data_IF_485477667687
#
_entry.id   IF_485477667687
#
_cell.length_a   1.000
_cell.length_b   1.000
_cell.length_c   1.000
_cell.angle_alpha   90.00
_cell.angle_beta   90.00
_cell.angle_gamma   90.00
#
_symmetry.space_group_name_H-M   'P 1'
#
loop_
_entity.id
_entity.type
_entity.pdbx_description
1 polymer ?
#
# COMPACT_ATOMS: atom_id res chain seq x y z
N UNK A 1 17.75 -35.14 28.31
CA UNK A 1 19.32 -34.67 27.72
C UNK A 1 18.84 -32.97 27.46
N UNK A 2 19.74 -31.98 27.88
CA UNK A 2 19.57 -30.52 28.20
C UNK A 2 19.55 -30.23 26.43
N UNK A 3 18.10 -29.21 26.21
CA UNK A 3 17.90 -28.04 24.97
C UNK A 3 18.49 -26.56 26.05
N UNK A 4 18.76 -26.60 27.53
CA UNK A 4 18.70 -25.27 27.88
C UNK A 4 19.85 -24.24 28.18
N UNK A 5 20.88 -24.85 27.12
CA UNK A 5 22.55 -23.80 27.40
C UNK A 5 23.04 -23.32 25.99
N UNK A 6 22.51 -23.50 25.08
CA UNK A 6 23.08 -22.88 24.04
C UNK A 6 22.67 -21.67 23.28
N UNK A 7 21.38 -21.76 23.88
CA UNK A 7 20.61 -20.52 22.91
C UNK A 7 20.51 -18.64 23.52
N UNK A 8 21.26 -18.89 24.67
CA UNK A 8 21.74 -17.63 25.21
C UNK A 8 23.02 -16.53 24.35
N UNK A 9 23.79 -17.49 23.80
CA UNK A 9 24.75 -17.32 22.81
C UNK A 9 24.74 -16.23 21.33
N UNK A 10 23.27 -16.76 20.71
CA UNK A 10 22.72 -15.55 19.79
C UNK A 10 22.05 -14.84 19.71
N UNK A 11 22.92 -13.51 19.11
CA UNK A 11 22.60 -12.14 19.23
C UNK A 11 20.78 -12.17 19.03
N UNK A 12 20.37 -12.94 18.50
CA UNK A 12 18.75 -12.83 18.42
C UNK A 12 17.85 -13.76 18.78
N UNK A 13 18.52 -14.31 19.71
CA UNK A 13 17.47 -15.36 20.59
C UNK A 13 16.37 -15.26 20.77
N UNK A 14 15.79 -13.56 21.29
CA UNK A 14 14.75 -13.49 21.98
C UNK A 14 13.97 -13.34 20.66
N UNK A 15 14.03 -13.32 19.18
CA UNK A 15 13.01 -13.46 17.78
C UNK A 15 12.76 -14.92 17.53
N UNK A 16 14.05 -15.87 18.35
CA UNK A 16 13.31 -17.49 18.58
C UNK A 16 12.43 -18.08 19.27
N UNK A 17 12.08 -17.01 20.69
CA UNK A 17 11.49 -16.43 21.53
C UNK A 17 9.91 -16.50 21.31
N UNK A 18 10.28 -15.32 20.59
CA UNK A 18 8.64 -14.55 19.96
C UNK A 18 8.05 -15.56 19.34
N UNK A 19 9.07 -16.05 18.15
CA UNK A 19 8.46 -16.97 17.52
C UNK A 19 7.83 -18.28 18.34
N UNK A 20 9.08 -19.02 18.94
CA UNK A 20 7.99 -20.38 19.91
C UNK A 20 6.62 -19.51 21.07
N UNK A 21 6.35 -18.28 21.28
CA UNK A 21 5.29 -17.92 22.25
C UNK A 21 4.29 -17.81 21.26
N UNK A 22 4.86 -17.24 19.25
CA UNK A 22 3.61 -17.24 18.81
C UNK A 22 2.92 -18.58 17.90
N UNK A 23 3.47 -19.41 18.05
CA UNK A 23 3.63 -20.84 17.56
C UNK A 23 2.76 -21.60 18.50
N UNK A 24 3.56 -21.23 19.93
CA UNK A 24 2.02 -22.24 21.53
C UNK A 24 0.77 -20.96 21.13
N UNK A 25 0.68 -20.14 20.86
CA UNK A 25 -0.32 -19.07 21.30
C UNK A 25 -1.20 -19.64 20.01
N UNK A 26 -0.77 -19.20 18.64
CA UNK A 26 -1.85 -19.93 17.31
C UNK A 26 -2.45 -21.22 17.79
N UNK A 27 -1.67 -22.23 18.13
CA UNK A 27 -1.72 -23.62 18.56
C UNK A 27 -3.34 -23.67 19.36
N UNK A 28 -2.92 -23.02 20.53
CA UNK A 28 -3.83 -22.71 21.57
C UNK A 28 -5.05 -22.26 21.39
N UNK A 29 -5.03 -21.19 20.29
CA UNK A 29 -6.34 -20.96 19.62
C UNK A 29 -7.12 -21.87 18.64
N UNK A 30 -6.02 -22.23 17.87
CA UNK A 30 -6.79 -23.65 16.77
C UNK A 30 -5.15 -24.26 16.34
N UNK A 31 -5.43 -25.31 17.41
CA UNK A 31 -4.69 -26.82 16.96
C UNK A 31 -4.39 -27.52 15.51
N UNK A 32 -5.14 -26.78 14.19
CA UNK A 32 -5.13 -27.36 13.49
C UNK A 32 -4.26 -26.19 12.16
N UNK A 33 -4.28 -24.89 12.83
CA UNK A 33 -3.42 -23.87 12.32
C UNK A 33 -2.58 -24.00 11.02
N UNK A 34 -1.67 -24.61 11.80
CA UNK A 34 -0.39 -24.38 10.91
C UNK A 34 -0.20 -26.12 9.66
N UNK A 35 -1.19 -26.72 10.12
CA UNK A 35 -1.51 -27.99 9.20
C UNK A 35 -2.57 -27.30 7.84
N UNK A 36 -3.74 -26.40 8.50
CA UNK A 36 -4.11 -25.33 7.15
C UNK A 36 -3.81 -24.84 6.36
N UNK A 37 -2.60 -24.06 6.80
CA UNK A 37 -1.80 -23.17 6.40
C UNK A 37 -0.84 -23.74 5.48
N UNK A 38 -0.17 -24.80 5.76
CA UNK A 38 0.81 -26.14 4.83
C UNK A 38 -0.28 -26.17 3.02
N UNK A 39 -1.57 -26.01 3.77
CA UNK A 39 -2.63 -26.98 2.19
C UNK A 39 -2.91 -26.07 1.87
N UNK A 40 -2.69 -24.11 1.88
CA UNK A 40 -3.42 -23.19 1.57
C UNK A 40 -2.74 -22.36 0.55
N UNK A 41 -2.52 -23.20 -0.81
CA UNK A 41 -1.61 -22.79 -2.01
C UNK A 41 -2.04 -21.66 -3.11
N UNK A 42 -3.57 -21.12 -2.77
CA UNK A 42 -4.16 -20.09 -3.91
C UNK A 42 -4.78 -19.68 -4.03
N UNK A 43 -4.05 -18.27 -3.74
CA UNK A 43 -4.18 -16.80 -3.22
C UNK A 43 -4.97 -16.26 -4.39
N UNK A 44 -6.17 -15.31 -4.04
CA UNK A 44 -6.97 -14.79 -5.32
C UNK A 44 -6.61 -13.51 -5.74
N UNK A 45 -5.45 -12.84 -4.71
CA UNK A 45 -4.89 -11.77 -4.62
C UNK A 45 -3.61 -11.34 -4.50
N UNK A 46 -3.11 -10.41 -5.51
CA UNK A 46 -1.86 -10.19 -5.09
C UNK A 46 -2.14 -8.17 -5.03
N UNK A 47 -1.23 -8.37 -4.09
CA UNK A 47 -0.68 -6.91 -3.10
C UNK A 47 0.43 -6.65 -3.64
N UNK A 48 0.76 -5.31 -4.26
CA UNK A 48 1.88 -4.58 -4.75
C UNK A 48 1.99 -3.10 -3.55
N UNK A 49 2.51 -3.22 -2.70
CA UNK A 49 2.86 -2.28 -1.65
C UNK A 49 4.30 -1.43 -1.42
N UNK A 50 4.04 -0.62 -0.26
CA UNK A 50 5.19 -0.28 -0.10
C UNK A 50 6.00 -1.04 1.12
N UNK A 51 7.63 -0.73 0.73
CA UNK A 51 8.42 -1.67 1.81
C UNK A 51 8.25 -1.06 3.12
N UNK A 52 7.38 0.25 3.32
CA UNK A 52 7.28 0.55 4.81
C UNK A 52 6.39 -0.61 5.58
N UNK A 53 6.84 -0.98 6.57
CA UNK A 53 6.64 -1.75 7.54
C UNK A 53 5.42 -2.03 8.40
N UNK A 54 4.78 -0.77 8.36
CA UNK A 54 3.57 0.00 9.78
C UNK A 54 2.55 -1.25 9.82
N UNK A 55 2.13 -2.10 8.50
CA UNK A 55 0.86 -3.11 8.63
C UNK A 55 0.82 -3.89 7.47
N UNK A 56 1.07 -5.33 7.81
CA UNK A 56 1.15 -6.26 6.73
C UNK A 56 -0.37 -6.12 5.95
N UNK A 57 -0.65 -6.61 4.75
CA UNK A 57 -1.49 -6.42 4.06
C UNK A 57 -2.52 -7.25 4.18
N UNK A 58 -2.22 -8.81 4.48
CA UNK A 58 -3.01 -9.98 5.60
C UNK A 58 -4.21 -8.78 6.26
N UNK A 59 -3.54 -8.03 7.20
CA UNK A 59 -4.06 -7.63 8.44
C UNK A 59 -5.17 -6.10 8.11
N UNK A 60 -4.91 -5.80 7.45
CA UNK A 60 -5.20 -4.62 6.47
C UNK A 60 -6.62 -5.05 6.27
N UNK A 61 -6.55 -6.10 5.26
CA UNK A 61 -7.97 -6.73 4.85
C UNK A 61 -8.89 -7.57 5.59
N UNK A 62 -8.37 -8.00 6.68
CA UNK A 62 -8.87 -9.02 7.54
C UNK A 62 -8.71 -10.55 6.69
N UNK A 63 -7.79 -10.85 5.75
CA UNK A 63 -7.56 -11.54 5.27
C UNK A 63 -6.39 -13.29 5.94
N UNK A 64 -6.79 -14.44 6.24
CA UNK A 64 -6.16 -15.22 6.45
C UNK A 64 -4.29 -15.43 5.52
N UNK A 65 -3.68 -15.61 6.50
CA UNK A 65 -2.27 -15.85 5.79
C UNK A 65 -2.38 -17.30 4.64
N UNK A 66 -1.67 -16.88 3.57
CA UNK A 66 -1.84 -17.82 2.01
C UNK A 66 -3.36 -17.26 1.52
N UNK A 67 -3.62 -16.33 1.62
CA UNK A 67 -5.20 -15.93 0.78
C UNK A 67 -3.95 -14.60 -0.16
N UNK A 68 -2.96 -13.90 0.46
CA UNK A 68 -3.20 -12.85 -0.94
C UNK A 68 -1.09 -13.10 -0.66
N UNK A 69 -0.93 -12.79 -1.98
CA UNK A 69 0.59 -13.07 -2.75
C UNK A 69 1.35 -11.42 -2.82
N UNK A 70 2.50 -11.41 -2.29
CA UNK A 70 2.61 -9.95 -1.77
C UNK A 70 3.65 -9.36 -2.47
N UNK A 71 3.84 -9.00 -2.85
CA UNK A 71 5.26 -7.63 -3.29
C UNK A 71 4.94 -6.48 -2.40
N UNK A 72 6.32 -6.24 -2.45
CA UNK A 72 6.71 -4.86 -1.60
C UNK A 72 8.22 -3.85 -2.27
N UNK A 73 7.66 -3.05 -1.94
CA UNK A 73 9.22 -2.12 -2.80
C UNK A 73 8.93 -0.83 -2.58
N UNK A 74 10.04 0.26 -2.49
CA UNK A 74 10.22 1.57 -1.97
C UNK A 74 8.77 2.54 -2.70
N UNK A 75 7.66 2.99 -1.91
CA UNK A 75 6.61 4.00 -2.54
C UNK A 75 5.86 2.94 -3.95
N UNK A 76 6.11 1.62 -3.60
CA UNK A 76 4.93 0.93 -4.43
C UNK A 76 5.17 0.88 -5.87
N UNK A 77 6.10 0.80 -6.72
CA UNK A 77 6.30 1.21 -7.98
C UNK A 77 6.58 0.13 -8.76
N UNK A 78 5.56 0.43 -10.12
CA UNK A 78 5.94 -0.81 -10.85
C UNK A 78 6.54 0.00 -12.30
N UNK A 79 7.83 0.00 -12.51
CA UNK A 79 8.77 -0.04 -13.51
C UNK A 79 8.23 -1.11 -14.63
N UNK A 80 8.06 -0.55 -15.81
CA UNK A 80 7.91 -1.40 -16.96
C UNK A 80 9.14 -2.47 -17.72
N UNK A 81 10.65 -2.00 -16.69
CA UNK A 81 11.10 -3.12 -16.96
C UNK A 81 11.61 -3.29 -15.37
N UNK A 82 11.50 -3.56 -14.68
CA UNK A 82 11.70 -4.12 -13.45
C UNK A 82 11.45 -5.59 -13.20
N UNK A 83 12.46 -6.42 -13.17
CA UNK A 83 12.04 -7.73 -13.59
C UNK A 83 11.72 -8.51 -12.26
N UNK A 84 11.87 -7.58 -10.84
CA UNK A 84 11.71 -8.39 -9.95
C UNK A 84 10.15 -8.21 -9.69
N UNK A 85 9.72 -6.77 -9.78
CA UNK A 85 7.66 -7.17 -9.69
C UNK A 85 7.35 -7.85 -10.86
N UNK A 86 7.57 -7.99 -12.08
CA UNK A 86 7.22 -8.54 -13.09
C UNK A 86 7.30 -9.55 -13.15
N UNK A 87 8.42 -10.35 -12.55
CA UNK A 87 8.77 -11.81 -12.42
C UNK A 87 7.55 -12.22 -11.49
N UNK A 88 7.18 -11.16 -10.49
CA UNK A 88 6.21 -11.20 -9.60
C UNK A 88 4.65 -11.76 -9.94
N UNK A 89 4.62 -10.07 -10.58
CA UNK A 89 3.14 -10.06 -11.33
C UNK A 89 2.60 -11.37 -12.44
N UNK A 90 4.04 -12.05 -13.01
CA UNK A 90 3.89 -13.29 -13.98
C UNK A 90 3.54 -14.50 -13.44
N UNK A 91 4.21 -14.73 -12.15
CA UNK A 91 3.96 -15.96 -11.05
C UNK A 91 2.76 -15.54 -10.88
N UNK A 92 1.98 -14.91 -9.84
CA UNK A 92 0.86 -14.70 -9.52
C UNK A 92 -0.51 -14.88 -11.02
N UNK A 93 -0.52 -14.18 -11.63
CA UNK A 93 -1.42 -14.24 -13.21
C UNK A 93 -0.81 -15.55 -13.62
N UNK A 94 -0.17 -16.10 -13.70
CA UNK A 94 0.25 -16.79 -15.11
C UNK A 94 -0.16 -18.73 -14.25
N UNK A 95 0.83 -18.73 -13.05
CA UNK A 95 0.64 -19.68 -12.31
C UNK A 95 -0.19 -19.67 -11.67
N UNK A 96 -0.54 -18.89 -10.35
CA UNK A 96 -1.17 -18.64 -9.48
C UNK A 96 -2.94 -18.02 -9.47
N UNK A 97 -3.09 -17.82 -10.42
CA UNK A 97 -4.28 -17.31 -11.10
C UNK A 97 -5.09 -16.45 -10.52
N UNK A 98 -4.12 -15.56 -9.82
CA UNK A 98 -5.17 -14.94 -8.95
C UNK A 98 -6.14 -13.68 -9.84
N UNK A 99 -7.37 -13.61 -9.23
CA UNK A 99 -7.93 -12.96 -9.70
C UNK A 99 -8.06 -11.06 -9.94
N UNK A 100 -7.59 -11.17 -8.82
CA UNK A 100 -7.16 -9.54 -8.29
C UNK A 100 -5.93 -8.91 -7.97
N UNK A 101 -5.29 -7.57 -8.67
CA UNK A 101 -3.86 -7.42 -8.16
C UNK A 101 -4.23 -5.87 -7.81
N UNK A 102 -3.71 -5.40 -6.62
CA UNK A 102 -4.31 -4.18 -5.50
C UNK A 102 -2.84 -3.66 -5.82
N UNK A 103 -3.05 -2.81 -6.17
CA UNK A 103 -1.66 -1.52 -5.94
C UNK A 103 -1.93 -0.20 -5.17
N UNK A 104 -1.64 -0.84 -3.97
CA UNK A 104 -1.41 -0.11 -2.58
C UNK A 104 -0.32 0.90 -2.10
N UNK A 105 -0.71 2.31 -2.51
CA UNK A 105 -0.33 3.26 -2.41
C UNK A 105 -0.35 3.54 -0.60
N UNK A 106 0.08 4.09 0.23
CA UNK A 106 -0.31 4.72 1.67
C UNK A 106 0.16 5.90 1.91
N UNK A 107 -0.53 6.63 2.68
CA UNK A 107 -0.23 8.09 3.03
C UNK A 107 0.97 7.92 4.46
N UNK A 108 1.27 9.45 4.30
CA UNK A 108 2.63 9.16 4.91
C UNK A 108 3.77 8.12 4.83
N UNK A 109 4.08 8.01 3.53
CA UNK A 109 4.49 6.95 2.73
C UNK A 109 6.65 8.09 3.18
N UNK A 110 7.26 7.85 3.22
CA UNK A 110 8.49 8.17 3.38
C UNK A 110 9.24 8.32 1.83
N UNK A 111 9.36 7.32 1.07
CA UNK A 111 9.50 7.72 -0.27
C UNK A 111 9.01 8.67 -1.24
N UNK A 112 7.97 8.52 -0.83
CA UNK A 112 7.00 9.50 -1.90
C UNK A 112 7.40 11.21 -0.90
N UNK A 113 7.48 10.97 0.45
CA UNK A 113 7.86 12.61 0.73
C UNK A 113 9.56 12.96 0.34
N UNK A 114 10.10 11.68 0.06
CA UNK A 114 11.35 11.79 -0.21
C UNK A 114 11.79 12.60 -1.64
N UNK A 115 10.69 12.23 -2.37
CA UNK A 115 10.77 12.22 -3.83
C UNK A 115 10.05 13.84 -4.15
N UNK A 116 9.15 14.14 -3.12
CA UNK A 116 8.23 15.39 -3.39
C UNK A 116 9.11 16.79 -2.74
N UNK A 117 9.82 16.42 -1.34
CA UNK A 117 11.06 17.35 -1.16
C UNK A 117 11.48 17.42 -1.84
N UNK A 118 12.14 16.75 -2.34
CA UNK A 118 13.89 16.17 -3.46
C UNK A 118 14.88 15.93 -2.09
N UNK A 119 14.67 15.43 -1.40
CA UNK A 119 15.25 15.03 -0.03
C UNK A 119 16.67 14.14 -0.77
N UNK A 120 17.30 14.02 -0.74
CA UNK A 120 18.91 13.38 -0.86
C UNK A 120 18.71 12.09 -0.04
N UNK A 121 18.96 10.76 -0.37
CA UNK A 121 18.80 9.48 0.49
C UNK A 121 20.24 8.43 -0.72
N UNK A 122 20.46 9.18 -1.47
CA UNK A 122 21.94 7.83 -2.00
C UNK A 122 21.20 7.26 -2.85
N UNK A 123 21.55 6.02 -3.36
CA UNK A 123 21.24 4.68 -4.76
C UNK A 123 19.43 4.54 -4.67
N UNK A 124 18.97 5.25 -3.40
CA UNK A 124 17.09 4.80 -3.57
C UNK A 124 16.66 6.24 -4.73
N UNK A 125 17.65 7.15 -4.87
CA UNK A 125 17.19 8.35 -5.24
C UNK A 125 16.81 8.07 -6.95
N UNK A 126 17.64 6.98 -7.73
CA UNK A 126 16.99 6.53 -8.61
C UNK A 126 16.23 5.77 -8.78
N UNK A 127 15.47 5.43 -8.12
CA UNK A 127 14.46 4.51 -7.49
C UNK A 127 13.17 5.52 -7.58
N UNK A 128 13.24 6.39 -6.91
CA UNK A 128 12.88 7.49 -6.86
C UNK A 128 12.20 8.63 -7.42
N UNK A 129 13.69 8.64 -8.97
CA UNK A 129 13.14 9.45 -10.01
C UNK A 129 11.38 9.08 -10.59
N UNK A 130 11.57 7.44 -10.35
CA UNK A 130 9.81 7.02 -11.01
C UNK A 130 8.61 7.89 -10.04
N UNK A 131 9.03 7.95 -9.26
CA UNK A 131 7.92 8.77 -8.58
C UNK A 131 7.84 10.68 -8.51
N UNK A 132 9.30 10.96 -9.20
CA UNK A 132 9.34 12.51 -9.32
C UNK A 132 8.57 12.61 -10.34
N UNK A 133 8.66 11.49 -11.70
CA UNK A 133 8.16 11.85 -13.50
C UNK A 133 6.83 11.99 -12.72
N UNK A 134 6.34 10.90 -11.87
CA UNK A 134 4.76 10.91 -11.63
C UNK A 134 4.34 12.53 -10.82
N UNK A 135 5.31 13.03 -10.17
CA UNK A 135 5.23 14.15 -9.71
C UNK A 135 5.53 15.54 -10.85
N UNK A 136 6.39 15.17 -11.79
CA UNK A 136 6.38 16.17 -12.96
C UNK A 136 5.33 16.31 -13.84
N UNK A 137 4.73 14.49 -14.49
CA UNK A 137 3.39 14.68 -14.92
C UNK A 137 2.56 15.35 -14.45
N UNK A 138 2.17 15.65 -13.55
CA UNK A 138 1.00 16.10 -12.93
C UNK A 138 1.14 17.63 -11.71
N UNK A 139 2.50 17.92 -12.27
CA UNK A 139 3.02 19.47 -11.60
C UNK A 139 1.53 20.07 -11.57
N UNK A 140 0.82 20.52 -12.64
CA UNK A 140 -0.16 21.76 -12.56
C UNK A 140 -1.54 21.01 -11.77
N UNK A 141 -2.23 19.82 -11.93
CA UNK A 141 -2.54 19.51 -10.66
C UNK A 141 -2.24 19.44 -8.90
N UNK A 142 -0.68 19.12 -8.85
CA UNK A 142 -0.63 19.42 -7.40
C UNK A 142 -0.03 20.48 -6.79
N UNK A 143 -0.33 21.73 -7.80
CA UNK A 143 -0.08 23.16 -7.93
C UNK A 143 -1.47 23.25 -7.09
N UNK A 144 -2.29 23.19 -7.27
CA UNK A 144 -3.57 23.08 -6.90
C UNK A 144 -3.98 22.92 -5.63
N UNK A 145 -3.05 22.24 -5.01
CA UNK A 145 -2.80 21.63 -3.47
C UNK A 145 -1.92 22.19 -2.61
N UNK A 146 -1.91 22.56 -1.62
CA UNK A 146 -1.18 23.80 -0.61
C UNK A 146 0.37 22.64 -0.59
N UNK A 147 1.01 23.59 -0.57
CA UNK A 147 2.45 21.94 -0.38
C UNK A 147 2.77 21.62 1.23
N UNK A 148 2.72 20.32 1.78
CA UNK A 148 3.25 19.45 2.45
C UNK A 148 2.20 18.46 2.85
N UNK A 149 1.33 18.36 3.87
CA UNK A 149 0.52 17.20 3.69
C UNK A 149 -0.55 16.57 2.51
N UNK A 150 -1.07 18.09 2.41
CA UNK A 150 -2.20 17.83 1.06
C UNK A 150 -1.58 17.20 -0.02
N UNK A 151 -0.47 17.74 -0.44
CA UNK A 151 0.08 17.71 -1.89
C UNK A 151 0.89 16.54 -1.67
N UNK A 152 1.78 16.17 -0.65
CA UNK A 152 1.96 14.20 -0.49
C UNK A 152 0.96 12.91 -0.29
N UNK A 153 -0.43 13.91 0.02
CA UNK A 153 -1.84 12.32 -0.04
C UNK A 153 -1.74 12.81 -1.54
N UNK A 154 -1.87 13.56 -2.26
CA UNK A 154 -2.42 13.76 -3.77
C UNK A 154 -1.29 12.98 -4.48
N UNK A 155 0.32 13.12 -4.39
CA UNK A 155 1.12 12.39 -5.45
C UNK A 155 0.89 11.16 -4.59
N UNK A 156 0.75 10.39 -3.39
CA UNK A 156 0.58 9.44 -2.92
C UNK A 156 -0.63 8.41 -3.82
N UNK A 157 -1.75 9.37 -4.34
CA UNK A 157 -2.68 8.80 -5.12
C UNK A 157 -2.43 8.91 -6.34
N UNK A 158 -1.94 10.18 -6.98
CA UNK A 158 -1.48 9.44 -8.12
C UNK A 158 -0.25 8.54 -8.53
N UNK A 159 0.54 8.57 -7.96
CA UNK A 159 1.71 7.29 -7.93
C UNK A 159 0.75 6.14 -8.31
N UNK A 160 0.05 5.66 -7.18
CA UNK A 160 -0.79 4.68 -7.00
C UNK A 160 -1.63 4.56 -8.42
N UNK A 161 -2.10 5.75 -8.91
CA UNK A 161 -3.16 5.61 -10.17
C UNK A 161 -1.84 5.27 -11.31
N UNK A 162 -0.55 6.04 -11.55
CA UNK A 162 0.34 5.48 -12.37
C UNK A 162 0.48 4.37 -12.59
N UNK A 163 0.73 3.89 -11.14
CA UNK A 163 1.41 1.80 -10.90
C UNK A 163 0.19 1.36 -11.38
N UNK A 164 -1.39 1.16 -11.52
CA UNK A 164 -2.04 0.52 -11.83
C UNK A 164 -1.76 0.89 -13.78
N UNK A 165 -1.72 2.14 -14.05
CA UNK A 165 -1.59 1.91 -15.62
C UNK A 165 -0.38 1.25 -16.28
N UNK A 166 0.83 1.24 -15.25
CA UNK A 166 1.93 0.48 -15.74
C UNK A 166 1.64 -1.08 -15.38
N UNK A 167 1.05 -1.62 -14.32
CA UNK A 167 0.72 -3.04 -14.57
C UNK A 167 -0.09 -3.10 -15.69
N UNK A 168 -1.32 -2.31 -15.90
CA UNK A 168 -2.08 -3.19 -17.32
C UNK A 168 -1.91 -2.61 -18.06
N UNK A 169 -0.39 -2.03 -18.57
CA UNK A 169 0.74 -2.02 -19.66
C UNK A 169 1.50 -3.24 -20.12
N UNK A 170 1.72 -4.21 -18.82
CA UNK A 170 2.53 -5.05 -18.98
C UNK A 170 2.28 -6.29 -19.65
N UNK A 171 2.95 -6.56 -20.64
CA UNK A 171 2.55 -7.98 -21.40
C UNK A 171 1.72 -9.02 -20.82
N UNK A 172 2.24 -8.95 -19.68
CA UNK A 172 1.64 -10.23 -18.51
C UNK A 172 0.04 -10.12 -18.44
N UNK A 173 -0.44 -8.95 -18.52
CA UNK A 173 -1.98 -8.46 -17.69
C UNK A 173 -2.34 -8.46 -19.20
N UNK A 174 -1.95 -7.80 -20.64
CA UNK A 174 -2.43 -7.72 -21.59
C UNK A 174 -3.01 -9.00 -22.38
N UNK A 175 -2.03 -10.54 -22.02
CA UNK A 175 -1.61 -11.69 -22.71
C UNK A 175 -3.15 -12.14 -21.47
N UNK A 176 -3.13 -11.92 -20.52
CA UNK A 176 -4.19 -12.40 -19.57
C UNK A 176 -5.48 -11.98 -19.91
N UNK A 177 -5.99 -11.23 -20.07
CA UNK A 177 -7.09 -10.37 -21.21
C UNK A 177 -7.14 -10.76 -22.63
N UNK A 178 -6.48 -10.42 -23.10
CA UNK A 178 -6.80 -11.18 -24.38
C UNK A 178 -6.62 -12.88 -24.69
N UNK A 179 -6.60 -13.85 -23.75
CA UNK A 179 -6.84 -15.26 -23.67
C UNK A 179 -8.39 -15.42 -22.64
N UNK A 180 -8.85 -14.11 -22.32
CA UNK A 180 -9.85 -14.12 -21.22
C UNK A 180 -10.16 -14.80 -20.16
N UNK A 181 -8.55 -14.85 -19.86
CA UNK A 181 -8.64 -15.10 -18.17
C UNK A 181 -9.54 -13.67 -17.04
N UNK A 182 -10.10 -13.98 -16.43
CA UNK A 182 -10.87 -13.10 -15.05
C UNK A 182 -9.66 -11.94 -14.57
N UNK A 183 -9.29 -10.98 -14.85
CA UNK A 183 -8.36 -10.64 -14.10
C UNK A 183 -9.18 -8.85 -14.23
N UNK A 184 -8.81 -8.45 -12.78
CA UNK A 184 -8.83 -7.06 -12.40
C UNK A 184 -7.83 -6.35 -11.57
N UNK A 185 -8.02 -5.00 -12.17
CA UNK A 185 -6.25 -4.19 -11.53
C UNK A 185 -7.15 -2.98 -10.94
N UNK A 186 -7.01 -2.95 -9.16
CA UNK A 186 -7.15 -1.70 -8.58
C UNK A 186 -5.96 -1.06 -7.94
N UNK A 187 -6.93 0.30 -8.07
CA UNK A 187 -5.63 1.31 -6.92
C UNK A 187 -6.32 1.75 -5.62
N UNK A 188 -5.65 1.63 -4.68
CA UNK A 188 -6.16 1.61 -3.38
C UNK A 188 -5.04 2.55 -2.29
N UNK A 189 -5.35 3.84 -1.55
CA UNK A 189 -4.69 4.18 -0.70
C UNK A 189 -4.76 3.79 0.79
N UNK A 190 -4.17 3.51 1.74
CA UNK A 190 -4.45 3.06 3.01
C UNK A 190 -3.83 4.25 3.87
N UNK A 191 -4.78 4.70 5.03
CA UNK A 191 -4.65 5.71 6.11
C UNK A 191 -3.83 4.96 7.03
N UNK A 192 -2.57 5.05 7.43
CA UNK A 192 -2.10 4.75 8.38
C UNK A 192 -2.59 5.11 10.09
N UNK A 193 -2.75 6.26 9.82
CA UNK A 193 -3.44 7.27 10.58
C UNK A 193 -4.87 6.88 11.43
N UNK A 194 -5.49 6.07 10.45
CA UNK A 194 -6.99 5.79 10.54
C UNK A 194 -7.31 4.32 10.31
N UNK A 195 -6.55 3.68 9.96
CA UNK A 195 -6.34 1.94 9.38
C UNK A 195 -7.15 2.03 8.02
N UNK A 196 -8.03 2.93 7.50
CA UNK A 196 -8.66 2.59 6.17
C UNK A 196 -8.01 2.63 5.18
N UNK A 197 -8.94 2.09 4.07
CA UNK A 197 -8.34 1.84 2.86
C UNK A 197 -8.93 2.52 2.15
N UNK A 198 -8.89 3.24 0.89
CA UNK A 198 -9.65 4.30 0.03
C UNK A 198 -9.85 3.37 -0.77
N UNK A 199 -10.85 3.48 -1.83
CA UNK A 199 -10.76 2.88 -3.42
C UNK A 199 -10.56 4.47 -3.95
N UNK A 200 -9.63 4.47 -5.28
CA UNK A 200 -9.49 5.52 -5.96
C UNK A 200 -9.98 5.79 -7.19
N UNK A 201 -11.20 4.58 -7.74
CA UNK A 201 -12.08 4.24 -8.32
C UNK A 201 -11.17 4.03 -9.89
N UNK A 202 -9.95 3.59 -9.34
CA UNK A 202 -8.84 3.13 -10.51
C UNK A 202 -8.84 1.39 -10.66
N UNK A 203 -10.26 1.07 -11.43
CA UNK A 203 -10.52 -0.43 -11.23
C UNK A 203 -10.68 -0.58 -12.66
N UNK A 204 -9.47 -1.32 -13.26
CA UNK A 204 -9.47 -1.57 -14.66
C UNK A 204 -9.51 -3.29 -14.65
N UNK A 205 -10.44 -4.06 -15.44
CA UNK A 205 -10.65 -5.59 -15.79
C UNK A 205 -10.51 -5.70 -17.04
N UNK A 206 -10.00 -4.47 -17.99
CA UNK A 206 -10.02 -5.27 -19.68
C UNK A 206 -9.19 -3.72 -19.98
N UNK A 207 -8.16 -3.70 -21.42
CA UNK A 207 -7.04 -2.66 -21.89
C UNK A 207 -8.26 -1.36 -22.43
N UNK A 208 -9.58 -1.93 -22.43
CA UNK A 208 -10.29 -0.61 -23.49
C UNK A 208 -11.01 0.03 -22.29
N UNK A 209 -10.91 -0.14 -21.18
CA UNK A 209 -11.51 0.64 -19.83
C UNK A 209 -10.26 1.21 -19.20
N UNK A 210 -9.25 1.46 -19.72
CA UNK A 210 -7.98 1.87 -18.72
C UNK A 210 -8.03 3.17 -19.12
N UNK A 211 -8.14 3.80 -20.22
CA UNK A 211 -7.81 5.54 -20.94
C UNK A 211 -8.76 6.45 -19.96
N UNK A 212 -9.90 5.65 -20.03
CA UNK A 212 -11.42 6.49 -19.41
C UNK A 212 -11.23 6.64 -18.30
N UNK A 213 -11.11 5.08 -17.47
CA UNK A 213 -10.65 5.44 -15.97
C UNK A 213 -9.44 5.86 -15.80
N UNK A 214 -8.41 5.77 -15.89
CA UNK A 214 -7.78 6.74 -15.58
C UNK A 214 -7.96 8.35 -15.66
N UNK A 215 -8.16 9.17 -16.73
CA UNK A 215 -9.12 10.00 -17.09
C UNK A 215 -9.82 10.84 -15.45
N UNK A 216 -10.78 9.85 -15.76
CA UNK A 216 -11.53 10.44 -14.26
C UNK A 216 -11.02 10.07 -13.13
N UNK A 217 -10.15 9.10 -13.12
CA UNK A 217 -9.29 9.28 -11.96
C UNK A 217 -8.43 10.14 -11.81
N UNK A 218 -7.88 10.79 -12.82
CA UNK A 218 -6.65 11.98 -12.30
C UNK A 218 -7.65 13.33 -12.22
N UNK A 219 -8.95 13.43 -12.70
CA UNK A 219 -9.62 14.28 -12.88
C UNK A 219 -10.45 14.70 -11.29
N UNK A 220 -10.70 13.23 -10.75
CA UNK A 220 -11.03 13.16 -9.02
C UNK A 220 -10.00 13.79 -7.96
N UNK A 221 -8.67 13.54 -8.35
CA UNK A 221 -7.55 14.21 -7.80
C UNK A 221 -7.63 15.80 -7.53
N UNK A 222 -8.34 16.59 -8.40
CA UNK A 222 -8.28 18.18 -8.52
C UNK A 222 -8.94 18.69 -7.34
N UNK A 223 -8.55 19.97 -6.84
CA UNK A 223 -8.92 20.29 -5.86
C UNK A 223 -10.92 20.68 -5.93
N UNK A 224 -11.14 20.98 -7.28
CA UNK A 224 -12.43 21.23 -7.77
C UNK A 224 -13.73 19.64 -7.88
N UNK A 225 -12.77 19.05 -7.74
CA UNK A 225 -13.65 17.72 -8.13
C UNK A 225 -14.16 17.27 -7.01
N UNK A 226 -15.19 16.09 -7.30
CA UNK A 226 -15.70 15.88 -6.48
C UNK A 226 -15.04 14.56 -5.89
N UNK A 227 -14.37 14.69 -4.50
CA UNK A 227 -14.11 13.63 -3.55
C UNK A 227 -15.35 12.98 -3.06
N UNK A 228 -15.34 11.61 -3.31
CA UNK A 228 -16.02 10.86 -1.94
C UNK A 228 -15.82 11.64 -0.90
N UNK A 229 -16.84 11.76 -0.11
CA UNK A 229 -16.72 12.20 1.41
C UNK A 229 -15.95 10.91 2.57
N UNK A 230 -15.98 9.83 1.96
CA UNK A 230 -14.71 8.52 2.48
C UNK A 230 -13.20 8.49 1.93
N UNK A 231 -13.16 9.22 1.24
CA UNK A 231 -11.71 9.39 0.30
C UNK A 231 -11.43 11.18 0.81
N UNK A 232 -11.95 11.90 1.43
CA UNK A 232 -11.57 13.01 1.72
C UNK A 232 -10.90 13.09 3.14
N UNK A 233 -9.93 12.97 3.24
CA UNK A 233 -9.07 12.81 4.28
C UNK A 233 -8.75 14.49 4.75
N UNK A 234 -8.64 15.17 3.80
CA UNK A 234 -8.45 17.18 4.68
C UNK A 234 -9.79 17.30 5.15
N UNK A 235 -10.94 16.97 4.83
CA UNK A 235 -12.02 17.14 5.29
C UNK A 235 -12.24 16.38 7.27
N UNK A 236 -11.76 15.24 6.76
CA UNK A 236 -11.41 14.42 8.12
C UNK A 236 -10.28 15.17 9.02
N UNK A 237 -9.34 15.53 8.61
CA UNK A 237 -8.27 15.95 9.32
C UNK A 237 -8.99 17.55 9.77
N UNK A 238 -9.22 18.46 9.01
CA UNK A 238 -9.96 19.92 9.20
C UNK A 238 -11.03 19.43 10.60
N UNK A 239 -11.32 18.69 10.42
CA UNK A 239 -12.40 17.74 11.83
C UNK A 239 -11.69 17.78 13.18
N UNK A 240 -10.55 17.36 13.13
CA UNK A 240 -9.29 16.91 13.81
C UNK A 240 -9.11 18.15 14.36
N UNK A 241 -8.21 19.34 13.24
CA UNK A 241 -7.87 20.74 13.86
C UNK A 241 -8.86 21.55 14.35
N UNK A 242 -10.47 21.21 13.75
CA UNK A 242 -11.55 21.87 14.61
C UNK A 242 -11.67 21.40 15.97
N UNK A 243 -11.68 20.79 16.89
CA UNK A 243 -10.93 19.90 18.00
C UNK A 243 -9.59 20.12 18.85
N UNK A 244 -8.83 21.14 17.50
CA UNK A 244 -7.54 21.30 18.56
C UNK A 244 -7.71 22.42 19.56
N UNK A 245 -9.03 23.35 19.46
CA UNK A 245 -9.34 24.70 20.56
C UNK A 245 -9.50 23.86 21.97
N UNK A 246 -10.52 22.87 21.66
CA UNK A 246 -11.19 21.96 23.23
C UNK A 246 -9.99 21.27 23.32
N UNK A 247 -8.75 21.01 22.65
CA UNK A 247 -7.82 19.74 23.26
C UNK A 247 -6.93 20.60 23.28
N UNK A 248 -6.63 22.18 23.34
CA UNK A 248 -5.48 22.92 23.76
C UNK A 248 -6.33 23.44 24.89
N UNK A 249 -7.36 23.78 25.18
CA UNK A 249 -8.57 24.14 26.72
C UNK A 249 -8.51 23.16 27.52
N UNK A 250 -8.36 21.58 27.09
CA UNK A 250 -8.27 20.54 27.86
C UNK A 250 -6.65 20.34 28.39
N UNK A 251 -5.78 20.62 27.26
CA UNK A 251 -4.29 21.01 28.38
C UNK A 251 -4.04 21.79 29.37
N UNK A 252 -4.27 22.92 28.75
CA UNK A 252 -4.94 24.22 29.55
C UNK A 252 -5.41 23.71 31.39
N UNK A 253 -6.23 23.11 30.94
CA UNK A 253 -7.51 23.07 32.20
C UNK A 253 -6.34 22.05 33.13
N UNK A 254 -5.64 21.20 32.51
CA UNK A 254 -4.91 20.11 32.91
C UNK A 254 -3.45 20.61 33.80
N UNK A 255 -2.92 21.32 32.97
CA UNK A 255 -2.14 22.09 33.46
C UNK A 255 -2.18 23.13 34.30
N UNK A 256 -3.40 23.89 34.55
CA UNK A 256 -3.72 24.88 35.77
C UNK A 256 -4.15 23.85 36.77
N UNK A 257 -4.53 23.16 36.98
CA UNK A 257 -4.83 22.20 38.45
C UNK A 257 -3.39 21.70 38.75
N UNK A 258 -2.79 21.34 39.94
CA UNK A 258 -3.68 21.61 41.58
C UNK A 258 -5.27 21.36 41.58
#
# INVERSE_FOLDING_TARGET
MNMNASNSAHPLAHLFENNDAWVARKLAEDPEYFSRLAHQQTPEYLWIGCSDSRVPANQIIGLPPGEVFVHRNIANVVVHTDLNCLSVIQFAVDLLKVKHIMVVGHYGCSGVGAALHGRRVGLADNWLHHVQDVRAKHAALLDEWPLGEARHRRLVELNTIEQVVNVCRTTIVNDAWARGQELTVHGWAYGVHDGKVRDLGMTVNNAAALEQTYERCVAGVSASGAHATENDVVAADAARLGDVPAIVEGVIKELKHE
#
